data_IF_817657241120
#
_entry.id   IF_817657241120
#
_cell.length_a   1.000
_cell.length_b   1.000
_cell.length_c   1.000
_cell.angle_alpha   90.00
_cell.angle_beta   90.00
_cell.angle_gamma   90.00
#
_symmetry.space_group_name_H-M   'P 1'
#
loop_
_entity.id
_entity.type
_entity.pdbx_description
1 polymer ?
#
# COMPACT_ATOMS: atom_id res chain seq x y z
N UNK A 1 -47.08 59.11 -2.07
CA UNK A 1 -45.66 58.36 -2.56
C UNK A 1 -44.73 57.38 -1.57
N UNK A 2 -44.70 58.17 -0.36
CA UNK A 2 -43.39 57.77 0.77
C UNK A 2 -44.36 56.02 1.22
N UNK A 3 -45.33 55.61 0.94
CA UNK A 3 -46.26 54.15 1.19
C UNK A 3 -45.38 53.41 0.60
N UNK A 4 -45.21 53.75 -0.90
CA UNK A 4 -44.99 52.59 -1.79
C UNK A 4 -43.54 52.39 -1.96
N UNK A 5 -42.79 53.02 -1.61
CA UNK A 5 -41.01 52.80 -0.97
C UNK A 5 -40.90 51.81 -0.19
N UNK A 6 -41.43 51.97 0.81
CA UNK A 6 -41.64 50.87 2.19
C UNK A 6 -41.91 49.73 1.62
N UNK A 7 -42.68 49.68 1.18
CA UNK A 7 -43.23 47.89 0.59
C UNK A 7 -42.49 47.23 -0.48
N UNK A 8 -41.92 48.33 -1.65
CA UNK A 8 -40.96 47.73 -2.35
C UNK A 8 -39.44 47.04 -1.80
N UNK A 9 -38.96 47.93 -0.72
CA UNK A 9 -37.82 47.53 0.24
C UNK A 9 -37.96 46.06 1.11
N UNK A 10 -39.23 45.79 1.44
CA UNK A 10 -39.47 44.58 2.43
C UNK A 10 -39.73 43.53 1.53
N UNK A 11 -40.35 43.81 0.12
CA UNK A 11 -40.20 42.34 -0.77
C UNK A 11 -38.78 42.36 -1.36
N UNK A 12 -38.14 43.04 -1.38
CA UNK A 12 -36.59 42.84 -1.93
C UNK A 12 -35.64 42.29 -1.16
N UNK A 13 -36.04 42.45 0.73
CA UNK A 13 -35.52 41.72 1.69
C UNK A 13 -35.86 39.85 1.49
N UNK A 14 -36.93 39.70 0.79
CA UNK A 14 -37.92 38.37 1.13
C UNK A 14 -36.73 36.97 -0.15
N UNK A 15 -36.17 38.27 -1.11
CA UNK A 15 -35.62 37.18 -2.17
C UNK A 15 -34.06 36.86 -1.74
N UNK A 16 -33.72 36.85 -0.30
CA UNK A 16 -32.48 36.25 -0.45
C UNK A 16 -32.98 34.59 -0.32
N UNK A 17 -33.01 33.85 -1.15
CA UNK A 17 -33.16 32.51 -1.52
C UNK A 17 -32.61 32.08 -0.44
N UNK A 18 -33.21 30.50 0.45
CA UNK A 18 -32.79 30.09 1.41
C UNK A 18 -32.12 28.99 0.67
N UNK A 19 -30.65 29.33 0.42
CA UNK A 19 -29.78 28.17 -0.27
C UNK A 19 -30.34 26.55 0.28
N UNK A 20 -30.53 25.78 -0.21
CA UNK A 20 -30.64 24.45 0.43
C UNK A 20 -29.80 23.75 0.92
N UNK A 21 -29.61 23.68 2.09
CA UNK A 21 -28.55 22.57 2.25
C UNK A 21 -28.35 21.45 0.94
N UNK A 22 -27.19 20.84 0.62
CA UNK A 22 -26.49 20.01 -0.50
C UNK A 22 -26.42 18.97 0.31
N UNK A 23 -27.85 18.31 0.95
CA UNK A 23 -27.52 17.23 1.46
C UNK A 23 -27.16 15.63 0.84
N UNK A 24 -27.63 16.14 -0.90
CA UNK A 24 -26.64 14.19 -1.09
C UNK A 24 -25.96 14.50 -2.29
N UNK A 25 -24.96 15.43 -2.24
CA UNK A 25 -23.55 15.76 -2.40
C UNK A 25 -22.79 15.28 -1.15
N UNK A 26 -23.09 15.62 0.00
CA UNK A 26 -22.60 15.17 1.25
C UNK A 26 -23.24 13.86 1.54
N UNK A 27 -24.19 13.35 1.63
CA UNK A 27 -24.54 11.96 1.77
C UNK A 27 -23.46 11.11 0.92
N UNK A 28 -23.20 11.24 -0.45
CA UNK A 28 -22.71 10.76 -1.32
C UNK A 28 -21.07 11.01 -1.06
N UNK A 29 -20.36 12.22 -0.79
CA UNK A 29 -19.24 12.12 -0.08
C UNK A 29 -18.74 11.12 1.14
N UNK A 30 -19.66 11.19 2.23
CA UNK A 30 -19.80 10.19 3.20
C UNK A 30 -19.65 8.75 3.22
N UNK A 31 -20.36 8.53 1.85
CA UNK A 31 -20.52 6.70 1.43
C UNK A 31 -19.25 6.76 0.75
N UNK A 32 -18.73 7.28 0.05
CA UNK A 32 -17.40 7.21 -0.82
C UNK A 32 -16.45 7.18 -0.19
N UNK A 33 -16.07 7.72 1.01
CA UNK A 33 -15.30 8.16 1.90
C UNK A 33 -15.04 6.85 2.44
N UNK A 34 -16.68 6.18 3.08
CA UNK A 34 -16.96 4.98 3.71
C UNK A 34 -16.42 3.94 3.07
N UNK A 35 -16.51 3.68 1.57
CA UNK A 35 -16.10 2.50 0.97
C UNK A 35 -14.93 2.28 0.98
N UNK A 36 -13.91 3.69 0.84
CA UNK A 36 -12.69 3.78 0.78
C UNK A 36 -11.62 3.20 1.98
N UNK A 37 -12.05 3.54 3.13
CA UNK A 37 -11.47 3.35 4.59
C UNK A 37 -12.29 2.17 4.48
N UNK A 38 -12.95 1.22 4.29
CA UNK A 38 -13.42 -0.12 4.33
C UNK A 38 -12.58 -0.91 3.20
N UNK A 39 -11.83 -0.68 1.94
CA UNK A 39 -11.10 -1.15 0.91
C UNK A 39 -9.90 -1.29 1.79
N UNK A 40 -9.30 -2.92 1.91
CA UNK A 40 -8.20 -3.14 2.30
C UNK A 40 -6.91 -2.64 1.36
N UNK A 41 -6.57 -2.56 -0.10
CA UNK A 41 -5.46 -2.11 -0.30
C UNK A 41 -5.39 -0.27 -0.16
N UNK A 42 -6.58 0.21 -0.14
CA UNK A 42 -6.62 2.00 -0.05
C UNK A 42 -5.80 1.95 1.32
N UNK A 43 -6.35 0.69 2.57
CA UNK A 43 -6.22 1.17 3.51
C UNK A 43 -4.27 0.87 3.64
N UNK A 44 -3.94 0.09 3.06
CA UNK A 44 -2.62 -0.59 3.24
C UNK A 44 -1.64 0.53 2.19
N UNK A 45 -2.16 0.82 0.80
CA UNK A 45 -1.08 1.83 -0.43
C UNK A 45 -1.39 2.48 -0.54
N UNK A 46 -2.56 3.72 0.42
CA UNK A 46 -3.21 4.74 -0.05
C UNK A 46 -3.75 5.40 1.07
N UNK A 47 -3.06 5.59 2.18
CA UNK A 47 -3.42 5.86 3.78
C UNK A 47 -3.81 7.34 3.77
N UNK A 48 -2.19 7.85 2.92
CA UNK A 48 -2.21 9.43 3.09
C UNK A 48 -3.31 9.94 2.49
N UNK A 49 -3.52 9.94 1.20
CA UNK A 49 -5.15 9.96 0.20
C UNK A 49 -5.89 9.76 0.98
N UNK A 50 -6.49 8.24 1.84
CA UNK A 50 -7.72 8.43 3.13
C UNK A 50 -8.02 9.58 3.99
N UNK A 51 -6.34 9.96 4.85
CA UNK A 51 -6.65 10.56 5.67
C UNK A 51 -7.08 12.65 5.24
N UNK A 52 -6.68 12.28 3.65
CA UNK A 52 -7.02 13.85 2.93
C UNK A 52 -8.58 13.63 2.82
N UNK A 53 -8.70 12.18 2.34
CA UNK A 53 -10.80 12.28 2.14
C UNK A 53 -11.25 12.75 3.40
N UNK A 54 -11.31 12.06 4.62
CA UNK A 54 -11.74 12.55 5.88
C UNK A 54 -11.76 13.79 6.52
N UNK A 55 -10.40 14.52 5.85
CA UNK A 55 -10.11 16.19 6.25
C UNK A 55 -11.38 16.92 5.41
N UNK A 56 -11.26 16.17 4.04
CA UNK A 56 -12.34 16.80 3.24
C UNK A 56 -13.73 16.98 4.06
N UNK A 57 -13.97 15.65 4.14
CA UNK A 57 -15.21 15.39 4.78
C UNK A 57 -15.41 15.86 6.52
N UNK A 58 -14.89 16.64 6.79
CA UNK A 58 -14.58 17.67 8.09
C UNK A 58 -15.03 18.97 7.78
N UNK A 59 -14.32 19.07 6.72
CA UNK A 59 -14.29 21.14 5.93
C UNK A 59 -15.88 20.80 5.48
N UNK A 60 -16.30 19.78 4.96
CA UNK A 60 -17.30 20.17 4.12
C UNK A 60 -18.78 19.87 5.52
N UNK A 61 -18.19 19.68 6.45
CA UNK A 61 -19.09 19.56 7.76
C UNK A 61 -19.12 20.43 8.51
N UNK A 62 -18.17 21.43 8.77
CA UNK A 62 -17.89 22.48 9.05
C UNK A 62 -18.49 23.92 7.68
N UNK A 63 -18.38 23.94 7.01
CA UNK A 63 -18.85 24.74 5.86
C UNK A 63 -20.36 24.69 5.73
N UNK A 64 -21.08 23.65 6.01
CA UNK A 64 -22.34 23.47 5.92
C UNK A 64 -23.02 23.91 7.46
N UNK A 65 -22.34 23.37 8.81
CA UNK A 65 -22.93 24.48 10.12
C UNK A 65 -22.85 26.02 9.73
N UNK A 66 -21.63 26.14 9.02
CA UNK A 66 -21.71 27.69 9.02
C UNK A 66 -22.70 28.17 7.45
N UNK A 67 -23.85 27.52 6.94
CA UNK A 67 -24.45 27.44 5.83
C UNK A 67 -23.70 27.83 4.80
N UNK A 68 -22.52 27.68 4.67
CA UNK A 68 -21.68 27.93 3.29
C UNK A 68 -21.74 26.64 2.31
N UNK A 69 -22.77 27.15 1.76
CA UNK A 69 -23.53 25.55 1.37
C UNK A 69 -22.66 25.50 -0.17
N UNK A 70 -22.32 26.38 -0.89
CA UNK A 70 -21.13 26.25 -2.03
C UNK A 70 -20.21 25.56 -1.81
N UNK A 71 -19.46 25.93 -0.53
CA UNK A 71 -17.89 25.54 0.04
C UNK A 71 -18.01 24.08 0.65
N UNK A 72 -19.38 23.80 0.98
CA UNK A 72 -19.97 22.52 1.90
C UNK A 72 -19.96 21.67 -0.05
N UNK A 73 -20.72 21.85 -0.79
CA UNK A 73 -20.45 21.15 -1.82
C UNK A 73 -19.12 21.17 -2.35
N UNK A 74 -18.40 22.06 -2.54
CA UNK A 74 -16.66 21.98 -3.35
C UNK A 74 -16.09 20.76 -2.20
N UNK A 75 -16.16 20.93 -0.98
CA UNK A 75 -15.54 19.88 -0.29
C UNK A 75 -16.43 18.51 -0.30
N UNK A 76 -17.41 18.70 -0.03
CA UNK A 76 -17.73 17.01 -0.81
C UNK A 76 -17.62 16.38 -2.07
N UNK A 77 -17.26 17.04 -3.00
CA UNK A 77 -16.78 17.06 -4.49
C UNK A 77 -14.91 16.19 -4.25
N UNK A 78 -14.52 16.92 -3.34
CA UNK A 78 -13.04 16.77 -3.38
C UNK A 78 -13.06 15.88 -2.27
N UNK A 79 -13.86 15.50 -0.88
CA UNK A 79 -13.95 14.15 -0.39
C UNK A 79 -14.45 13.34 -1.66
N UNK A 80 -15.13 12.79 -2.50
CA UNK A 80 -15.45 12.14 -3.59
C UNK A 80 -14.44 11.42 -3.95
N UNK A 81 -13.79 12.93 -4.85
CA UNK A 81 -12.66 12.64 -5.59
C UNK A 81 -11.05 11.79 -5.49
N UNK A 82 -10.84 12.15 -3.98
CA UNK A 82 -9.92 11.76 -2.89
C UNK A 82 -10.44 10.11 -2.36
N UNK A 83 -11.46 9.70 -2.58
CA UNK A 83 -11.94 8.23 -1.51
C UNK A 83 -11.69 7.94 -2.93
N UNK A 84 -11.93 7.95 -4.19
CA UNK A 84 -12.30 7.55 -5.62
C UNK A 84 -10.30 7.10 -5.61
N UNK A 85 -9.76 8.26 -5.93
CA UNK A 85 -8.33 8.22 -5.85
C UNK A 85 -7.59 7.24 -5.17
N UNK A 86 -8.00 6.82 -3.45
CA UNK A 86 -7.33 6.52 -2.67
C UNK A 86 -8.15 4.56 -2.90
N UNK A 87 -8.99 4.49 -3.67
CA UNK A 87 -9.21 2.94 -3.94
C UNK A 87 -8.01 2.49 -5.22
N UNK A 88 -7.88 3.45 -6.34
CA UNK A 88 -6.97 3.49 -7.21
C UNK A 88 -5.39 3.33 -6.88
N UNK A 89 -5.25 3.95 -6.01
CA UNK A 89 -3.79 3.91 -5.78
C UNK A 89 -3.72 2.64 -4.84
N UNK A 90 -4.54 2.30 -4.33
CA UNK A 90 -5.09 1.22 -3.62
C UNK A 90 -4.62 -0.48 -4.46
N UNK A 91 -5.38 -0.36 -5.16
CA UNK A 91 -5.43 -1.16 -6.60
C UNK A 91 -3.81 -1.33 -6.98
N UNK A 92 -3.40 -0.30 -7.64
CA UNK A 92 -2.32 -0.16 -8.35
C UNK A 92 -1.23 -0.46 -7.21
N UNK A 93 -0.97 -0.17 -5.73
CA UNK A 93 -0.28 -0.41 -4.99
C UNK A 93 0.10 -2.53 -4.31
N UNK A 94 -1.42 -2.74 -4.59
CA UNK A 94 -1.59 -4.15 -4.64
C UNK A 94 -1.16 -4.82 -5.45
N UNK A 95 -1.46 -4.50 -6.91
CA UNK A 95 -0.79 -4.87 -8.34
C UNK A 95 0.92 -4.96 -8.55
N UNK A 96 1.27 -3.60 -7.76
CA UNK A 96 3.09 -3.40 -7.83
C UNK A 96 3.46 -4.57 -7.03
N UNK A 97 2.77 -4.36 -5.77
CA UNK A 97 3.27 -5.84 -4.55
C UNK A 97 3.34 -6.99 -4.80
N UNK A 98 2.11 -7.63 -6.14
CA UNK A 98 2.13 -9.01 -6.09
C UNK A 98 3.18 -8.99 -7.18
N UNK A 99 3.40 -8.66 -8.33
CA UNK A 99 4.37 -8.31 -9.26
C UNK A 99 5.81 -8.32 -8.76
N UNK A 100 5.81 -8.05 -7.69
CA UNK A 100 7.15 -7.79 -7.15
C UNK A 100 7.59 -9.11 -6.44
N UNK A 101 6.54 -9.54 -5.39
CA UNK A 101 7.15 -10.81 -4.76
C UNK A 101 6.58 -11.97 -5.90
N UNK A 102 5.81 -11.95 -7.24
CA UNK A 102 6.18 -13.04 -8.17
C UNK A 102 7.46 -13.00 -8.60
N UNK A 103 8.50 -11.87 -9.04
CA UNK A 103 9.26 -11.76 -9.65
C UNK A 103 10.47 -12.48 -8.20
N UNK A 104 10.30 -11.79 -7.04
CA UNK A 104 11.03 -12.49 -5.76
C UNK A 104 11.22 -13.97 -5.59
N UNK A 105 9.92 -14.42 -5.75
CA UNK A 105 9.76 -15.46 -5.57
C UNK A 105 10.24 -16.36 -6.36
N UNK A 106 10.00 -16.21 -7.94
CA UNK A 106 10.44 -17.32 -9.33
C UNK A 106 11.78 -17.20 -8.87
N UNK A 107 12.67 -16.09 -8.26
CA UNK A 107 14.11 -15.70 -8.63
C UNK A 107 14.78 -16.77 -7.54
N UNK A 108 14.38 -16.93 -6.31
CA UNK A 108 14.50 -17.93 -5.38
C UNK A 108 15.53 -19.38 -5.89
N UNK A 109 14.63 -20.12 -6.92
CA UNK A 109 15.66 -21.26 -7.20
C UNK A 109 16.80 -21.05 -7.79
N UNK A 110 16.74 -20.20 -8.70
CA UNK A 110 18.28 -19.96 -9.49
C UNK A 110 18.84 -19.12 -8.51
N UNK A 111 18.67 -18.26 -7.31
CA UNK A 111 19.69 -17.85 -6.28
C UNK A 111 19.76 -18.85 -5.38
N UNK A 112 19.15 -19.95 -5.16
CA UNK A 112 19.74 -21.35 -4.19
C UNK A 112 20.98 -21.91 -4.80
N UNK A 113 20.48 -22.13 -6.20
CA UNK A 113 21.23 -22.77 -7.26
C UNK A 113 22.64 -22.41 -7.03
N UNK A 114 22.67 -21.05 -7.44
CA UNK A 114 24.10 -20.30 -7.71
C UNK A 114 24.78 -20.24 -6.48
N UNK A 115 24.13 -20.24 -5.50
CA UNK A 115 24.89 -20.61 -3.79
C UNK A 115 25.44 -21.56 -3.64
N UNK A 116 24.53 -22.91 -3.88
CA UNK A 116 25.41 -24.51 -3.59
C UNK A 116 26.42 -24.40 -4.98
N UNK A 117 26.31 -23.92 -6.39
CA UNK A 117 27.94 -23.62 -7.03
C UNK A 117 28.31 -23.37 -6.56
N UNK A 118 28.77 -22.16 -5.65
CA UNK A 118 29.67 -21.40 -4.86
C UNK A 118 30.02 -22.51 -3.81
N UNK A 119 29.27 -23.09 -3.06
CA UNK A 119 29.61 -23.83 -1.97
C UNK A 119 30.27 -24.97 -2.34
N UNK A 120 29.75 -25.49 -3.53
CA UNK A 120 30.49 -26.49 -4.41
C UNK A 120 31.93 -26.23 -5.04
N UNK A 121 32.32 -25.40 -5.02
CA UNK A 121 33.33 -24.38 -5.62
C UNK A 121 34.28 -24.33 -4.43
N UNK A 122 33.85 -24.19 -3.43
CA UNK A 122 34.83 -23.91 -2.08
C UNK A 122 35.08 -25.39 -1.37
N UNK A 123 34.23 -26.27 -1.53
CA UNK A 123 34.33 -27.69 -1.01
C UNK A 123 35.63 -27.88 -1.92
N UNK A 124 35.24 -27.99 -3.42
CA UNK A 124 36.97 -28.24 -4.25
C UNK A 124 38.40 -27.37 -4.12
N UNK A 125 38.07 -26.41 -3.35
CA UNK A 125 39.15 -25.48 -3.05
C UNK A 125 39.35 -25.99 -1.57
N UNK A 126 39.45 -26.93 -1.07
CA UNK A 126 39.28 -27.53 0.22
C UNK A 126 38.92 -25.92 1.14
N UNK A 127 38.54 -25.03 1.23
CA UNK A 127 38.18 -24.46 2.14
C UNK A 127 37.85 -24.44 3.25
N UNK A 128 38.40 -24.44 4.45
CA UNK A 128 37.71 -24.76 5.96
C UNK A 128 36.39 -24.16 6.51
N UNK A 129 35.03 -24.40 5.90
CA UNK A 129 33.76 -24.37 6.16
C UNK A 129 32.76 -25.19 7.31
N UNK A 130 31.97 -24.94 7.86
CA UNK A 130 31.32 -26.20 8.32
C UNK A 130 30.47 -26.10 6.81
N UNK A 131 30.45 -27.43 6.62
CA UNK A 131 29.58 -28.11 4.69
C UNK A 131 28.53 -28.81 5.75
N UNK A 132 28.13 -29.33 6.90
CA UNK A 132 27.28 -29.61 7.76
C UNK A 132 26.09 -29.25 7.24
N UNK A 133 26.55 -27.89 8.09
CA UNK A 133 25.22 -26.91 8.72
C UNK A 133 24.93 -25.69 7.49
N UNK A 134 25.67 -25.63 6.15
CA UNK A 134 25.88 -24.66 4.68
C UNK A 134 25.24 -26.05 4.57
N UNK A 135 24.99 -27.06 4.13
CA UNK A 135 23.91 -27.95 3.49
C UNK A 135 22.71 -28.08 4.23
N UNK A 136 22.05 -28.10 5.72
CA UNK A 136 21.23 -27.74 5.83
C UNK A 136 20.92 -26.61 5.49
N UNK A 137 21.26 -25.46 5.53
CA UNK A 137 20.86 -24.31 5.43
C UNK A 137 20.27 -23.71 3.97
N UNK A 138 21.12 -24.89 2.66
CA UNK A 138 20.38 -24.53 1.08
C UNK A 138 19.44 -25.34 1.20
N UNK A 139 19.20 -26.58 2.11
CA UNK A 139 17.86 -27.56 2.05
C UNK A 139 16.82 -26.77 2.87
N UNK A 140 17.08 -26.38 3.54
CA UNK A 140 16.29 -25.30 4.47
C UNK A 140 15.45 -24.17 3.22
N UNK A 141 16.49 -23.87 2.87
CA UNK A 141 16.20 -22.68 1.85
C UNK A 141 15.46 -22.93 0.95
N UNK A 142 15.67 -24.45 0.62
CA UNK A 142 14.95 -24.57 -0.88
C UNK A 142 12.99 -25.01 -0.34
N UNK A 143 12.85 -25.76 0.89
CA UNK A 143 12.01 -25.79 1.45
C UNK A 143 10.76 -24.59 1.78
N UNK A 144 12.06 -23.55 2.26
CA UNK A 144 11.29 -22.16 2.58
C UNK A 144 10.61 -21.18 1.02
N UNK A 145 11.35 -21.91 -0.06
CA UNK A 145 11.03 -21.60 -1.58
C UNK A 145 9.68 -22.31 -2.21
N UNK A 146 9.85 -23.68 -1.74
CA UNK A 146 8.77 -24.24 -1.85
C UNK A 146 7.37 -23.45 -1.10
N UNK A 147 7.39 -23.26 0.73
CA UNK A 147 6.57 -22.31 1.07
C UNK A 147 6.15 -21.10 0.31
N UNK A 148 7.23 -20.43 0.47
CA UNK A 148 7.04 -19.18 -0.76
C UNK A 148 5.88 -18.86 -2.12
N UNK A 149 6.18 -20.20 -2.75
CA UNK A 149 5.27 -20.38 -4.30
C UNK A 149 4.14 -20.81 -3.63
N UNK A 150 4.08 -21.60 -2.42
CA UNK A 150 2.59 -22.23 -1.92
C UNK A 150 1.82 -20.78 -1.99
N UNK A 151 2.75 -19.85 -0.97
CA UNK A 151 1.70 -18.60 -0.15
C UNK A 151 1.21 -17.90 -1.15
N UNK A 152 2.21 -17.74 -2.54
CA UNK A 152 1.94 -16.92 -3.56
C UNK A 152 0.62 -17.05 -4.18
N UNK A 153 0.66 -18.40 -4.65
CA UNK A 153 -0.22 -19.29 -5.17
C UNK A 153 -1.96 -19.18 -4.34
N UNK A 154 -2.00 -18.83 -3.48
CA UNK A 154 -3.02 -18.46 -2.20
C UNK A 154 -3.34 -17.08 -1.92
N UNK A 155 -2.44 -16.67 -2.54
CA UNK A 155 -2.76 -14.98 -2.73
C UNK A 155 -2.24 -14.64 -1.30
N UNK A 156 -1.39 -15.63 -0.62
CA UNK A 156 -0.91 -14.47 0.65
C UNK A 156 0.34 -13.87 0.26
N UNK A 157 0.18 -12.80 -0.19
CA UNK A 157 1.42 -11.99 -1.00
C UNK A 157 2.61 -11.84 0.01
N UNK A 158 1.97 -10.94 1.04
CA UNK A 158 2.83 -10.66 1.99
C UNK A 158 3.76 -11.39 2.51
N UNK A 159 2.92 -12.71 2.96
CA UNK A 159 3.71 -13.83 3.90
C UNK A 159 4.59 -14.65 3.14
N UNK A 160 4.50 -14.59 1.37
CA UNK A 160 5.54 -14.93 0.49
C UNK A 160 6.50 -14.17 0.36
N UNK A 161 6.33 -12.98 0.59
CA UNK A 161 7.82 -11.75 0.56
C UNK A 161 8.00 -12.07 1.51
N UNK A 162 8.09 -12.40 2.91
CA UNK A 162 8.56 -12.42 3.95
C UNK A 162 9.52 -13.52 4.22
N UNK A 163 8.90 -14.67 3.90
CA UNK A 163 9.77 -16.01 3.76
C UNK A 163 11.02 -15.62 2.44
N UNK A 164 10.56 -15.56 1.05
CA UNK A 164 11.65 -14.57 0.05
C UNK A 164 12.92 -14.04 0.47
N UNK A 165 12.43 -12.83 1.53
CA UNK A 165 13.44 -12.08 2.09
C UNK A 165 14.36 -12.88 3.37
N UNK A 166 13.42 -13.98 3.84
CA UNK A 166 14.27 -15.08 4.71
C UNK A 166 15.39 -15.60 4.26
N UNK A 167 14.92 -16.73 2.77
CA UNK A 167 15.74 -17.17 2.20
C UNK A 167 16.67 -16.32 1.71
N UNK A 168 17.17 -14.93 1.29
CA UNK A 168 17.99 -14.57 0.73
C UNK A 168 18.57 -13.90 1.59
N UNK A 169 18.31 -13.51 2.69
CA UNK A 169 19.13 -13.49 3.77
C UNK A 169 20.31 -14.09 4.19
N UNK A 170 19.99 -15.72 4.03
CA UNK A 170 20.05 -16.80 4.58
C UNK A 170 21.26 -17.10 3.72
N UNK A 171 21.05 -16.97 2.07
CA UNK A 171 21.86 -17.52 1.22
C UNK A 171 22.97 -15.99 0.99
N UNK A 172 22.62 -14.95 1.36
CA UNK A 172 23.91 -14.14 1.46
C UNK A 172 24.74 -14.48 2.59
N UNK A 173 24.25 -14.62 4.01
CA UNK A 173 25.27 -15.12 4.81
C UNK A 173 26.10 -16.46 4.43
N UNK A 174 25.28 -17.65 3.67
CA UNK A 174 26.48 -18.56 3.28
C UNK A 174 26.90 -17.43 2.62
N UNK A 175 26.99 -17.49 1.50
CA UNK A 175 27.73 -16.94 0.56
C UNK A 175 28.96 -15.80 1.37
N UNK A 176 28.64 -15.08 2.33
CA UNK A 176 29.60 -14.23 2.95
C UNK A 176 30.55 -15.24 3.75
N UNK A 177 29.79 -16.69 4.28
CA UNK A 177 31.10 -17.36 4.93
C UNK A 177 32.00 -17.73 3.85
N UNK A 178 31.61 -18.29 2.51
CA UNK A 178 32.26 -19.01 1.42
C UNK A 178 33.53 -17.38 1.47
N UNK A 179 33.05 -17.03 0.92
CA UNK A 179 33.91 -15.49 0.31
C UNK A 179 34.68 -15.00 1.63
N UNK A 180 34.80 -14.73 2.63
CA UNK A 180 35.29 -15.01 3.79
C UNK A 180 36.58 -15.94 3.98
N UNK A 181 35.85 -16.99 3.99
CA UNK A 181 36.97 -18.11 4.27
C UNK A 181 37.91 -18.37 3.08
N UNK A 182 37.37 -17.64 1.42
CA UNK A 182 38.47 -17.62 0.24
C UNK A 182 39.84 -16.27 0.77
N UNK A 183 39.15 -15.99 1.24
CA UNK A 183 39.95 -14.41 1.41
C UNK A 183 40.61 -14.71 2.82
N UNK A 184 40.71 -15.73 3.45
CA UNK A 184 41.34 -16.31 4.68
C UNK A 184 42.64 -16.88 3.86
N UNK A 185 42.43 -17.46 2.68
CA UNK A 185 43.52 -18.56 2.46
C UNK A 185 44.43 -17.51 2.04
N UNK A 186 44.28 -16.60 1.32
CA UNK A 186 45.15 -15.95 0.59
C UNK A 186 46.12 -14.90 1.61
N UNK A 187 46.65 -15.20 2.48
CA UNK A 187 46.88 -14.58 3.33
C UNK A 187 48.07 -15.65 4.06
#
# INVERSE_FOLDING_TARGET
MRKIGSLLIILLVLAVGCAKPPTEEMENARDAVFRAQNDPAANEFAMNTLIRARIAIQRMEEEAANKNFDMAKTHANEAIALAQRAINEGKQGAGRSETSTSSAVINLRPEIEETQRNVNGARYSNLKLDYNEIDRDIIKAHSDADRAEASQADGRIQEAQDIAREVRANLAAINQKVAGAASSRKK
#
